data_IF_832587569497
#
_entry.id   IF_832587569497
#
_cell.length_a   1.000
_cell.length_b   1.000
_cell.length_c   1.000
_cell.angle_alpha   90.00
_cell.angle_beta   90.00
_cell.angle_gamma   90.00
#
_symmetry.space_group_name_H-M   'P 1'
#
loop_
_entity.id
_entity.type
_entity.pdbx_description
1 polymer ?
#
# COMPACT_ATOMS: atom_id res chain seq x y z
N UNK A 1 32.91 8.16 -23.06
CA UNK A 1 33.25 7.35 -22.44
C UNK A 1 31.72 6.05 -22.29
N UNK A 2 32.61 4.25 -22.59
CA UNK A 2 31.75 3.94 -22.62
C UNK A 2 30.83 3.03 -21.20
N UNK A 3 29.56 2.98 -20.88
CA UNK A 3 29.31 2.97 -19.38
C UNK A 3 28.90 1.27 -19.44
N UNK A 4 29.57 0.31 -18.85
CA UNK A 4 29.60 -1.24 -18.99
C UNK A 4 27.74 -0.89 -18.44
N UNK A 5 26.86 -1.81 -19.13
CA UNK A 5 25.41 -2.31 -18.33
C UNK A 5 26.00 -2.99 -17.25
N UNK A 6 25.43 -2.79 -16.48
CA UNK A 6 25.10 -4.23 -15.08
C UNK A 6 24.38 -4.87 -16.16
N UNK A 7 25.08 -6.25 -15.51
CA UNK A 7 24.24 -7.50 -15.97
C UNK A 7 23.00 -7.96 -15.01
N UNK A 8 21.77 -7.10 -15.26
CA UNK A 8 20.69 -7.54 -14.55
C UNK A 8 19.67 -9.13 -15.34
N UNK A 9 20.24 -10.04 -14.61
CA UNK A 9 19.44 -10.86 -14.16
C UNK A 9 17.93 -11.13 -14.98
N UNK A 10 18.26 -12.19 -16.02
CA UNK A 10 16.95 -12.48 -16.91
C UNK A 10 15.79 -11.14 -16.61
N UNK A 11 15.45 -10.15 -17.55
CA UNK A 11 14.75 -9.27 -17.84
C UNK A 11 13.31 -10.04 -17.90
N UNK A 12 13.43 -10.85 -18.72
CA UNK A 12 12.36 -11.81 -19.61
C UNK A 12 10.87 -12.41 -19.03
N UNK A 13 11.33 -13.09 -17.16
CA UNK A 13 10.71 -13.40 -16.39
C UNK A 13 9.85 -12.35 -15.37
N UNK A 14 10.68 -10.87 -15.52
CA UNK A 14 10.26 -10.24 -14.64
C UNK A 14 9.06 -9.33 -15.69
N UNK A 15 9.85 -9.22 -16.90
CA UNK A 15 8.86 -8.11 -17.70
C UNK A 15 7.71 -8.91 -18.21
N UNK A 16 7.27 -10.47 -18.18
CA UNK A 16 6.31 -11.29 -18.29
C UNK A 16 5.02 -11.09 -16.98
N UNK A 17 5.75 -11.08 -15.70
CA UNK A 17 5.43 -11.01 -14.83
C UNK A 17 4.48 -9.47 -14.68
N UNK A 18 5.27 -8.41 -14.60
CA UNK A 18 4.49 -7.13 -15.40
C UNK A 18 3.37 -6.82 -15.84
N UNK A 19 3.62 -7.79 -16.74
CA UNK A 19 2.82 -7.63 -18.38
C UNK A 19 1.25 -8.83 -17.78
N UNK A 20 1.53 -9.23 -17.47
CA UNK A 20 0.61 -10.26 -16.32
C UNK A 20 -0.16 -9.69 -15.61
N UNK A 21 0.37 -8.58 -14.79
CA UNK A 21 -0.09 -8.04 -13.72
C UNK A 21 -0.73 -6.95 -14.04
N UNK A 22 0.13 -6.07 -15.35
CA UNK A 22 -1.02 -4.41 -15.52
C UNK A 22 -2.21 -5.20 -16.35
N UNK A 23 -2.41 -6.62 -17.26
CA UNK A 23 -3.35 -7.21 -17.52
C UNK A 23 -4.56 -7.55 -16.46
N UNK A 24 -3.78 -7.37 -15.39
CA UNK A 24 -4.69 -8.16 -14.41
C UNK A 24 -5.74 -7.25 -13.46
N UNK A 25 -4.64 -5.91 -13.66
CA UNK A 25 -4.72 -4.69 -13.16
C UNK A 25 -5.78 -4.16 -13.93
N UNK A 26 -5.93 -4.05 -15.53
CA UNK A 26 -6.77 -3.34 -16.59
C UNK A 26 -8.19 -3.94 -16.00
N UNK A 27 -7.91 -5.63 -16.33
CA UNK A 27 -9.41 -6.47 -16.21
C UNK A 27 -10.13 -6.29 -15.26
N UNK A 28 -9.31 -6.16 -13.53
CA UNK A 28 -10.46 -5.53 -12.60
C UNK A 28 -9.14 -5.20 -11.85
N UNK A 29 -9.38 -4.04 -11.53
CA UNK A 29 -8.54 -3.00 -11.47
C UNK A 29 -8.66 -3.21 -9.41
N UNK A 30 -9.86 -3.18 -8.87
CA UNK A 30 -10.49 -3.65 -7.47
C UNK A 30 -9.90 -4.50 -7.03
N UNK A 31 -9.81 -5.71 -7.34
CA UNK A 31 -9.36 -6.92 -7.08
C UNK A 31 -8.10 -6.90 -6.45
N UNK A 32 -7.04 -7.06 -7.64
CA UNK A 32 -5.86 -7.23 -7.75
C UNK A 32 -5.14 -5.92 -6.45
N UNK A 33 -5.74 -4.23 -6.77
CA UNK A 33 -5.07 -3.48 -6.05
C UNK A 33 -5.42 -3.42 -4.44
N UNK A 34 -6.59 -4.65 -4.31
CA UNK A 34 -6.97 -5.01 -2.71
C UNK A 34 -6.40 -5.98 -2.67
N UNK A 35 -5.37 -6.98 -3.27
CA UNK A 35 -4.77 -7.89 -3.02
C UNK A 35 -3.57 -7.90 -3.06
N UNK A 36 -2.79 -6.66 -3.65
CA UNK A 36 -1.42 -6.26 -3.33
C UNK A 36 -1.52 -5.30 -2.56
N UNK A 37 -2.40 -4.60 -2.19
CA UNK A 37 -2.46 -4.16 -0.74
C UNK A 37 -2.47 -4.86 0.24
N UNK A 38 -3.27 -5.43 0.78
CA UNK A 38 -2.84 -6.55 1.45
C UNK A 38 -2.17 -7.53 2.01
N UNK A 39 -1.27 -7.54 0.63
CA UNK A 39 0.19 -8.24 1.00
C UNK A 39 1.29 -6.93 1.11
N UNK A 40 1.20 -5.74 0.56
CA UNK A 40 2.24 -5.07 1.10
C UNK A 40 1.86 -4.63 2.91
N UNK A 41 0.92 -4.44 3.07
CA UNK A 41 0.69 -3.68 4.22
C UNK A 41 0.81 -4.97 5.35
N UNK A 42 0.85 -6.50 4.96
CA UNK A 42 1.16 -7.55 5.87
C UNK A 42 2.62 -7.51 5.75
N UNK A 43 3.52 -7.34 5.12
CA UNK A 43 5.19 -7.43 4.69
C UNK A 43 5.53 -6.06 5.55
N UNK A 44 4.84 -4.99 5.72
CA UNK A 44 4.79 -4.07 6.07
C UNK A 44 5.09 -4.11 7.74
N UNK A 45 3.91 -4.75 8.07
CA UNK A 45 3.75 -5.19 9.90
C UNK A 45 5.10 -6.21 10.00
N UNK A 46 5.17 -7.06 8.97
CA UNK A 46 6.27 -8.12 9.60
C UNK A 46 7.76 -7.58 9.03
N UNK A 47 7.85 -6.44 8.51
CA UNK A 47 9.45 -5.39 8.45
C UNK A 47 9.17 -4.80 10.04
N UNK A 48 8.36 -4.00 10.08
CA UNK A 48 7.93 -3.28 11.36
C UNK A 48 8.87 -4.31 12.61
N UNK A 49 7.96 -5.39 12.98
CA UNK A 49 8.22 -6.36 13.48
C UNK A 49 9.86 -6.69 13.74
N UNK A 50 10.75 -7.54 12.43
CA UNK A 50 11.53 -7.24 12.21
C UNK A 50 12.71 -6.39 12.80
N UNK A 51 12.65 -5.10 12.26
CA UNK A 51 13.35 -3.76 12.83
C UNK A 51 12.90 -3.95 14.36
N UNK A 52 11.82 -3.78 14.96
CA UNK A 52 11.78 -4.18 16.46
C UNK A 52 12.15 -5.29 16.75
N UNK A 53 12.48 -6.07 16.73
CA UNK A 53 13.19 -7.31 16.76
C UNK A 53 14.94 -6.95 17.16
N UNK A 54 15.00 -6.50 15.81
CA UNK A 54 16.57 -6.43 16.00
C UNK A 54 16.92 -4.86 16.33
N UNK A 55 16.19 -3.95 17.19
CA UNK A 55 16.76 -3.06 17.86
C UNK A 55 16.80 -3.80 19.54
N UNK A 56 15.66 -4.17 19.91
CA UNK A 56 15.60 -5.02 21.40
C UNK A 56 16.82 -5.71 21.58
N UNK A 57 17.50 -6.26 20.58
CA UNK A 57 18.42 -7.42 20.75
C UNK A 57 19.61 -6.59 21.31
N UNK A 58 19.98 -5.15 20.32
CA UNK A 58 20.70 -4.30 20.46
C UNK A 58 20.40 -3.62 22.01
N UNK A 59 19.45 -3.26 22.11
CA UNK A 59 19.50 -2.57 23.32
C UNK A 59 18.94 -3.46 24.86
N UNK A 60 19.23 -4.83 24.99
CA UNK A 60 19.03 -5.51 25.93
C UNK A 60 17.77 -5.51 27.11
N UNK A 61 16.46 -4.96 25.44
CA UNK A 61 15.55 -4.22 26.42
C UNK A 61 14.77 -5.82 26.30
N UNK A 62 13.87 -6.36 27.16
CA UNK A 62 12.81 -7.11 27.00
C UNK A 62 12.22 -7.64 25.47
N UNK A 63 12.33 -8.94 25.59
CA UNK A 63 11.90 -9.27 24.06
C UNK A 63 10.39 -9.06 23.72
N UNK A 64 10.07 -8.51 22.98
CA UNK A 64 8.41 -8.39 22.48
C UNK A 64 8.05 -9.20 21.72
N UNK A 65 7.55 -10.31 22.24
CA UNK A 65 6.73 -11.37 21.03
C UNK A 65 6.50 -11.01 19.75
N UNK A 66 7.00 -12.00 18.80
CA UNK A 66 6.57 -11.42 17.66
C UNK A 66 4.63 -12.03 17.20
N UNK A 67 4.22 -10.75 17.34
CA UNK A 67 2.42 -11.26 17.58
C UNK A 67 2.14 -11.48 15.51
N UNK A 68 2.23 -12.89 15.55
CA UNK A 68 1.59 -13.45 14.47
C UNK A 68 0.50 -13.28 13.87
N UNK A 69 -0.71 -12.78 14.43
CA UNK A 69 -1.93 -12.46 14.52
C UNK A 69 -1.84 -11.06 13.94
N UNK A 70 -0.97 -9.92 13.90
CA UNK A 70 -0.60 -8.69 13.25
C UNK A 70 -0.83 -8.43 11.88
N UNK A 71 0.49 -9.18 11.08
CA UNK A 71 0.10 -9.52 9.86
C UNK A 71 -0.75 -9.65 9.50
N UNK A 72 -2.13 -10.83 9.85
CA UNK A 72 -3.20 -10.84 9.32
C UNK A 72 -4.11 -9.85 9.17
N UNK A 73 -4.40 -9.13 10.95
CA UNK A 73 -5.02 -8.01 11.12
C UNK A 73 -4.80 -7.10 9.90
N UNK A 74 -3.56 -6.60 9.38
CA UNK A 74 -2.79 -5.63 8.17
C UNK A 74 -2.91 -6.28 7.18
N UNK A 75 -3.24 -7.83 6.74
CA UNK A 75 -4.09 -8.27 5.65
C UNK A 75 -5.06 -8.26 5.30
N UNK A 76 -5.97 -8.63 6.03
CA UNK A 76 -7.85 -8.22 5.83
C UNK A 76 -8.16 -6.56 5.88
N UNK A 77 -7.22 -5.66 6.74
CA UNK A 77 -7.45 -4.23 5.88
C UNK A 77 -6.98 -4.20 5.54
N UNK A 78 -5.85 -4.49 4.63
CA UNK A 78 -5.58 -4.31 2.73
C UNK A 78 -6.10 -4.64 2.30
N UNK A 79 -6.77 -5.82 2.32
CA UNK A 79 -7.66 -6.54 1.39
C UNK A 79 -9.06 -5.86 1.44
N UNK A 80 -9.97 -5.96 2.67
CA UNK A 80 -11.66 -5.45 2.73
C UNK A 80 -11.42 -4.13 2.74
N UNK A 81 -10.82 -3.19 3.40
CA UNK A 81 -10.93 -1.63 3.46
C UNK A 81 -10.25 -0.59 2.55
N UNK A 82 -9.05 -1.72 2.46
CA UNK A 82 -8.03 -0.15 1.59
C UNK A 82 -8.70 -0.46 -0.27
N UNK A 83 -9.23 -1.39 -0.45
CA UNK A 83 -9.53 -1.36 -1.49
C UNK A 83 -11.09 -1.07 -1.99
N UNK A 84 -11.83 -1.56 -1.47
CA UNK A 84 -13.24 -0.40 -1.50
C UNK A 84 -13.14 0.85 -1.24
N UNK A 85 -12.70 1.06 -0.35
CA UNK A 85 -12.38 3.08 -0.01
C UNK A 85 -11.70 3.21 -0.89
N UNK A 86 -10.20 3.08 -1.26
CA UNK A 86 -9.88 3.86 -2.85
C UNK A 86 -10.46 3.59 -3.23
N UNK A 87 -11.37 2.90 -3.84
CA UNK A 87 -12.03 2.56 -4.93
C UNK A 87 -13.21 4.22 -5.30
N UNK A 88 -14.68 3.98 -4.25
CA UNK A 88 -15.38 5.04 -3.60
C UNK A 88 -14.50 6.49 -3.46
N UNK A 89 -12.88 6.58 -3.25
CA UNK A 89 -12.24 7.85 -2.92
C UNK A 89 -12.26 8.50 -4.41
N UNK A 90 -11.71 8.15 -5.37
CA UNK A 90 -11.12 7.93 -6.52
C UNK A 90 -12.77 8.76 -7.82
N UNK A 91 -13.72 7.73 -7.26
CA UNK A 91 -14.93 8.22 -7.86
C UNK A 91 -15.17 9.51 -7.49
N UNK A 92 -15.23 10.08 -6.27
CA UNK A 92 -15.37 10.89 -5.76
C UNK A 92 -14.57 12.18 -6.02
N UNK A 93 -13.54 12.02 -6.27
CA UNK A 93 -12.46 13.06 -6.27
C UNK A 93 -12.08 13.39 -8.13
N UNK A 94 -12.87 12.08 -9.00
CA UNK A 94 -13.38 12.52 -10.32
C UNK A 94 -14.68 13.43 -10.28
N UNK A 95 -15.43 12.89 -9.63
CA UNK A 95 -16.94 14.05 -9.70
C UNK A 95 -15.99 15.40 -9.02
N UNK A 96 -15.02 15.54 -7.51
CA UNK A 96 -15.22 16.91 -7.34
C UNK A 96 -14.31 17.35 -8.18
N UNK A 97 -13.10 16.74 -8.86
CA UNK A 97 -12.31 17.19 -9.88
C UNK A 97 -12.35 17.22 -10.92
N UNK A 98 -13.42 17.58 -12.04
CA UNK A 98 -13.39 17.26 -13.42
C UNK A 98 -11.76 18.20 -14.11
N UNK A 99 -11.22 17.37 -15.32
CA UNK A 99 -10.33 17.77 -15.81
C UNK A 99 -10.76 18.92 -16.74
N UNK A 100 -11.99 20.18 -16.48
CA UNK A 100 -12.01 21.27 -17.03
C UNK A 100 -11.29 22.33 -16.10
N UNK A 101 -10.50 21.98 -15.36
CA UNK A 101 -10.76 22.70 -14.14
C UNK A 101 -8.88 23.24 -14.23
N UNK A 102 -8.28 24.59 -14.56
CA UNK A 102 -7.14 24.97 -14.72
C UNK A 102 -6.18 24.84 -13.28
N UNK A 103 -5.19 24.33 -13.52
CA UNK A 103 -4.24 23.90 -12.34
C UNK A 103 -5.37 22.35 -11.36
N UNK A 104 -5.94 21.58 -12.07
CA UNK A 104 -6.39 20.03 -11.42
C UNK A 104 -5.40 20.08 -10.72
N UNK A 105 -4.22 19.27 -11.21
CA UNK A 105 -3.41 18.40 -10.70
C UNK A 105 -3.00 18.60 -9.50
N UNK A 106 -2.65 20.12 -9.12
CA UNK A 106 -2.05 20.74 -8.06
C UNK A 106 -3.76 20.52 -6.85
N UNK A 107 -4.48 20.83 -7.45
CA UNK A 107 -5.76 21.08 -6.55
C UNK A 107 -6.26 19.49 -6.03
N UNK A 108 -5.70 18.98 -7.26
CA UNK A 108 -6.17 17.19 -6.40
C UNK A 108 -4.91 16.89 -5.85
N UNK A 109 -3.71 17.20 -5.96
CA UNK A 109 -2.92 16.54 -4.70
C UNK A 109 -3.25 16.88 -3.40
N UNK A 110 -3.30 18.36 -3.31
CA UNK A 110 -3.92 19.16 -2.25
C UNK A 110 -5.16 18.20 -1.76
N UNK A 111 -6.02 17.77 -2.69
CA UNK A 111 -7.10 17.44 -1.67
C UNK A 111 -7.05 15.79 -0.96
N UNK A 112 -5.86 15.23 -1.80
CA UNK A 112 -5.93 13.97 -1.84
C UNK A 112 -5.40 14.13 -0.30
N UNK A 113 -3.91 14.99 -0.19
CA UNK A 113 -3.01 15.36 0.82
C UNK A 113 -3.79 15.45 2.07
N UNK A 114 -4.75 16.77 2.08
CA UNK A 114 -5.43 17.45 3.10
C UNK A 114 -6.56 17.05 3.30
N UNK A 115 -7.44 15.60 2.79
CA UNK A 115 -8.43 15.34 2.77
C UNK A 115 -8.51 13.91 3.50
N UNK A 116 -8.25 13.52 2.45
CA UNK A 116 -7.68 11.82 2.73
C UNK A 116 -6.96 11.05 2.84
N UNK A 117 -5.78 11.98 3.46
CA UNK A 117 -4.63 11.64 3.88
C UNK A 117 -4.55 11.21 5.17
N UNK A 118 -5.70 12.62 5.83
CA UNK A 118 -5.83 12.68 7.42
C UNK A 118 -7.20 11.33 7.83
N UNK A 119 -8.30 11.55 7.12
CA UNK A 119 -9.59 10.58 6.64
C UNK A 119 -8.63 9.21 6.55
N UNK A 120 -8.07 8.69 5.88
CA UNK A 120 -7.91 7.38 5.71
C UNK A 120 -6.83 7.25 6.91
N UNK A 121 -5.92 8.29 7.40
CA UNK A 121 -5.13 7.44 8.66
C UNK A 121 -6.37 7.09 9.43
N UNK A 122 -7.32 7.79 10.05
CA UNK A 122 -7.94 7.80 11.05
C UNK A 122 -8.77 6.80 10.54
N UNK A 123 -9.35 6.18 9.57
CA UNK A 123 -10.12 4.32 9.56
C UNK A 123 -9.17 4.23 9.83
N UNK A 124 -7.85 3.82 9.19
CA UNK A 124 -7.07 3.12 9.98
C UNK A 124 -6.49 2.45 11.00
N UNK A 125 -6.59 4.07 11.89
CA UNK A 125 -6.30 3.28 13.26
C UNK A 125 -7.75 2.96 13.94
N UNK A 126 -8.95 3.66 13.61
CA UNK A 126 -10.43 3.01 14.28
C UNK A 126 -10.37 1.83 13.78
N UNK A 127 -9.95 1.08 12.26
CA UNK A 127 -10.03 -0.31 12.30
C UNK A 127 -9.43 -1.12 12.82
N UNK A 128 -8.06 -0.51 13.21
CA UNK A 128 -6.77 -1.74 13.32
C UNK A 128 -6.75 -1.68 15.10
N UNK A 129 -7.91 -0.89 15.79
CA UNK A 129 -8.09 -0.91 17.22
C UNK A 129 -9.23 -1.69 17.24
N UNK A 130 -10.14 -1.70 16.40
CA UNK A 130 -11.04 -2.96 16.38
C UNK A 130 -10.76 -4.53 16.53
N UNK A 131 -9.68 -4.59 15.41
CA UNK A 131 -9.11 -5.57 14.94
C UNK A 131 -8.72 -6.19 15.86
N UNK A 132 -7.62 -5.64 17.25
CA UNK A 132 -6.69 -5.89 18.11
C UNK A 132 -7.64 -6.28 19.16
#
# INVERSE_FOLDING_TARGET
MPTQSVLIRDSSFLTRVLQQYLSLLKKYPIITKSVTSGILSALGNLLSQALEYRKSNKENSPKKKINVLGPVHFAIFGLFITGPVSHYFYHLLEVLLPNTVPYCLIKRLLLERLIFAPAFLLLFYVVMNALE
#
